data_IF_335346609180
#
_entry.id   IF_335346609180
#
_cell.length_a   1.000
_cell.length_b   1.000
_cell.length_c   1.000
_cell.angle_alpha   90.00
_cell.angle_beta   90.00
_cell.angle_gamma   90.00
#
_symmetry.space_group_name_H-M   'P 1'
#
loop_
_entity.id
_entity.type
_entity.pdbx_description
1 polymer ?
#
# COMPACT_ATOMS: atom_id res chain seq x y z
N UNK A 1 40.78 42.77 -1.23
CA UNK A 1 39.32 42.27 -0.72
C UNK A 1 38.99 41.19 -0.41
N UNK A 2 39.28 40.49 -1.68
CA UNK A 2 38.37 38.97 -1.91
C UNK A 2 38.99 37.70 -0.12
N UNK A 3 40.45 38.12 0.09
CA UNK A 3 40.38 37.47 0.95
C UNK A 3 40.11 37.68 2.45
N UNK A 4 39.95 38.94 2.74
CA UNK A 4 38.99 39.04 4.15
C UNK A 4 37.79 38.51 4.07
N UNK A 5 36.72 38.83 3.03
CA UNK A 5 35.31 38.14 2.04
C UNK A 5 35.35 36.82 3.30
N UNK A 6 36.71 35.92 2.48
CA UNK A 6 36.37 34.35 2.57
C UNK A 6 36.77 33.98 4.17
N UNK A 7 37.55 34.65 4.70
CA UNK A 7 37.96 34.43 6.25
C UNK A 7 36.96 34.87 7.27
N UNK A 8 35.98 35.73 6.57
CA UNK A 8 34.31 36.22 7.66
C UNK A 8 33.46 35.18 7.25
N UNK A 9 33.40 34.47 5.77
CA UNK A 9 32.54 33.49 5.85
C UNK A 9 33.12 32.37 6.65
N UNK A 10 34.32 31.69 6.22
CA UNK A 10 34.65 30.55 7.20
C UNK A 10 34.42 30.59 9.01
N UNK A 11 34.70 31.94 9.20
CA UNK A 11 34.24 32.17 10.86
C UNK A 11 32.72 32.33 10.90
N UNK A 12 32.25 32.34 10.27
CA UNK A 12 30.59 32.75 9.90
C UNK A 12 29.69 31.36 10.55
N UNK A 13 30.65 29.87 9.29
CA UNK A 13 30.41 28.69 8.95
C UNK A 13 30.82 28.25 10.26
N UNK A 14 32.02 28.44 10.91
CA UNK A 14 32.43 27.87 12.21
C UNK A 14 31.70 28.26 13.54
N UNK A 15 31.29 29.43 13.22
CA UNK A 15 30.11 29.67 14.34
C UNK A 15 28.98 28.71 13.90
N UNK A 16 28.53 28.63 13.41
CA UNK A 16 27.27 27.84 12.80
C UNK A 16 27.05 26.54 13.29
N UNK A 17 28.31 26.02 12.86
CA UNK A 17 28.52 24.69 13.23
C UNK A 17 28.96 24.30 14.58
N UNK A 18 29.54 25.22 15.32
CA UNK A 18 29.21 24.86 16.32
C UNK A 18 28.46 25.40 17.49
N UNK A 19 27.27 26.23 16.87
CA UNK A 19 25.89 26.37 17.50
C UNK A 19 25.13 25.55 17.00
N UNK A 20 25.28 24.62 16.13
CA UNK A 20 24.90 23.24 16.06
C UNK A 20 25.04 22.25 16.62
N UNK A 21 26.33 22.07 16.81
CA UNK A 21 26.70 21.39 17.90
C UNK A 21 26.58 21.26 19.42
N UNK A 22 26.20 22.66 19.95
CA UNK A 22 26.41 22.53 21.46
C UNK A 22 24.46 22.52 21.19
N UNK A 23 23.54 22.78 20.11
CA UNK A 23 22.46 22.68 20.61
C UNK A 23 22.33 21.00 20.23
N UNK A 24 22.34 20.20 19.42
CA UNK A 24 22.52 18.68 19.33
C UNK A 24 23.18 17.90 20.77
N UNK A 25 24.22 18.50 21.10
CA UNK A 25 24.72 18.03 22.32
C UNK A 25 23.99 18.58 23.79
N UNK A 26 22.91 19.54 23.78
CA UNK A 26 22.10 19.87 24.34
C UNK A 26 20.85 18.92 24.37
N UNK A 27 21.10 18.31 23.41
CA UNK A 27 19.38 17.26 23.38
C UNK A 27 19.55 16.16 23.94
N UNK A 28 21.03 15.56 24.08
CA UNK A 28 21.27 14.52 24.82
C UNK A 28 21.90 14.24 25.94
N UNK A 29 21.76 15.21 26.90
CA UNK A 29 21.92 15.63 28.38
C UNK A 29 20.49 15.43 29.08
N UNK A 30 20.51 14.28 30.08
CA UNK A 30 19.53 13.87 30.67
C UNK A 30 20.05 15.08 31.42
N UNK A 31 18.86 16.13 32.36
CA UNK A 31 18.91 17.49 33.06
C UNK A 31 19.25 16.63 34.51
N UNK A 32 20.13 16.86 35.13
CA UNK A 32 20.58 16.33 36.28
C UNK A 32 20.10 17.72 37.17
N UNK A 33 19.08 17.37 37.64
CA UNK A 33 18.60 18.82 39.04
C UNK A 33 19.38 18.20 40.27
N UNK A 34 20.37 18.09 40.85
CA UNK A 34 21.02 18.23 42.12
C UNK A 34 20.74 19.43 42.94
N UNK A 35 19.51 19.47 43.26
CA UNK A 35 19.54 20.55 44.82
C UNK A 35 18.68 20.03 45.92
N UNK A 36 19.23 19.48 46.57
CA UNK A 36 18.53 19.62 47.82
C UNK A 36 17.61 20.85 48.31
N UNK A 37 16.26 20.61 47.96
CA UNK A 37 15.74 21.36 48.75
C UNK A 37 14.73 20.77 49.73
N UNK A 38 15.32 20.89 51.24
CA UNK A 38 14.26 20.87 52.63
C UNK A 38 13.39 19.38 52.05
N UNK A 39 14.34 18.30 52.17
CA UNK A 39 13.76 16.56 52.53
C UNK A 39 12.55 16.48 52.12
N UNK A 40 12.12 16.39 50.71
CA UNK A 40 11.43 15.68 49.99
C UNK A 40 12.06 15.26 48.86
N UNK A 41 12.19 13.72 48.40
CA UNK A 41 12.30 13.39 47.85
C UNK A 41 11.16 13.33 46.34
N UNK A 42 12.48 13.94 45.49
CA UNK A 42 11.52 14.38 44.45
C UNK A 42 12.03 12.39 43.42
N UNK A 43 10.92 11.65 43.10
CA UNK A 43 10.78 11.27 42.36
C UNK A 43 11.24 11.24 40.82
N UNK A 44 12.24 10.67 40.25
CA UNK A 44 12.36 11.21 38.81
C UNK A 44 11.49 10.43 37.58
N UNK A 45 10.26 11.33 37.48
CA UNK A 45 9.53 11.00 35.94
C UNK A 45 10.35 10.50 35.34
N UNK A 46 10.52 9.25 34.37
CA UNK A 46 10.86 8.73 33.48
C UNK A 46 9.49 9.02 32.64
N UNK A 47 9.26 9.94 31.58
CA UNK A 47 8.21 9.40 30.58
C UNK A 47 8.76 8.52 29.69
N UNK A 48 8.69 7.20 30.12
CA UNK A 48 8.66 6.38 28.81
C UNK A 48 8.14 6.95 27.69
N UNK A 49 8.42 7.44 26.29
CA UNK A 49 7.87 7.73 25.31
C UNK A 49 7.36 6.55 24.64
N UNK A 50 6.36 5.54 24.67
CA UNK A 50 5.82 5.09 23.70
C UNK A 50 5.79 5.15 22.48
N UNK A 51 6.71 5.14 21.59
CA UNK A 51 6.86 5.26 20.14
C UNK A 51 5.63 4.80 19.71
N UNK A 52 4.58 5.35 19.48
CA UNK A 52 3.12 5.46 18.51
C UNK A 52 3.64 4.25 17.33
N UNK A 53 3.35 3.25 17.76
CA UNK A 53 3.22 1.80 16.39
C UNK A 53 2.36 2.08 15.47
N UNK A 54 2.70 1.98 14.39
CA UNK A 54 1.36 2.71 13.19
C UNK A 54 1.46 1.02 12.59
N UNK A 55 0.11 0.39 12.19
CA UNK A 55 0.16 -0.80 11.22
C UNK A 55 -0.40 -0.22 10.07
N UNK A 56 0.33 -0.68 8.61
CA UNK A 56 0.07 -0.99 7.89
C UNK A 56 -0.44 -2.05 7.13
N UNK A 57 -1.24 -2.50 6.33
CA UNK A 57 -1.61 -3.57 6.27
C UNK A 57 -2.21 -4.24 4.25
N UNK A 58 -2.73 -5.64 4.60
CA UNK A 58 -3.13 -6.03 3.19
C UNK A 58 -3.69 -6.95 3.31
N UNK A 59 -5.02 -7.06 2.95
CA UNK A 59 -5.59 -8.35 2.23
C UNK A 59 -5.70 -8.88 1.06
N UNK A 60 -5.93 -9.92 0.70
CA UNK A 60 -5.92 -10.76 -0.48
C UNK A 60 -6.69 -10.52 -1.47
N UNK A 61 -7.39 -11.24 -2.28
CA UNK A 61 -8.05 -10.83 -3.21
C UNK A 61 -9.53 -10.67 -3.25
N UNK A 62 -9.80 -9.97 -3.28
CA UNK A 62 -11.41 -9.43 -3.08
C UNK A 62 -12.14 -9.94 -4.60
N UNK A 63 -12.24 -11.58 -5.01
CA UNK A 63 -13.09 -11.99 -6.28
C UNK A 63 -14.81 -12.76 -6.04
N UNK A 64 -15.43 -11.82 -6.41
CA UNK A 64 -16.71 -11.99 -6.13
C UNK A 64 -17.03 -13.39 -7.14
N UNK A 65 -17.54 -14.54 -7.24
CA UNK A 65 -18.15 -15.37 -7.83
C UNK A 65 -19.65 -15.77 -7.68
N UNK A 66 -20.41 -16.19 -8.94
CA UNK A 66 -21.85 -15.94 -8.92
C UNK A 66 -22.50 -16.12 -7.59
N UNK A 67 -22.33 -17.14 -6.69
CA UNK A 67 -22.85 -17.81 -5.52
C UNK A 67 -22.79 -16.52 -4.87
N UNK A 68 -21.83 -15.62 -4.85
CA UNK A 68 -22.00 -14.69 -3.93
C UNK A 68 -22.78 -13.40 -4.08
N UNK A 69 -23.24 -13.40 -5.05
CA UNK A 69 -23.94 -12.07 -5.52
C UNK A 69 -25.73 -11.99 -5.17
N UNK A 70 -25.97 -13.27 -4.44
CA UNK A 70 -27.41 -13.39 -3.52
C UNK A 70 -27.41 -12.93 -2.24
N UNK A 71 -26.00 -12.39 -2.05
CA UNK A 71 -25.67 -11.40 -0.35
C UNK A 71 -26.13 -9.87 -0.68
N UNK A 72 -26.75 -9.30 0.07
CA UNK A 72 -27.28 -8.13 0.02
C UNK A 72 -26.04 -7.20 1.34
N UNK A 73 -25.79 -7.63 1.84
CA UNK A 73 -24.53 -7.54 2.63
C UNK A 73 -23.48 -8.40 2.97
N UNK A 74 -22.43 -7.87 2.57
CA UNK A 74 -21.06 -8.85 2.50
C UNK A 74 -20.56 -9.09 4.07
N UNK A 75 -20.51 -8.09 5.00
CA UNK A 75 -20.26 -7.22 6.00
C UNK A 75 -20.30 -8.65 7.13
N UNK A 76 -21.30 -9.38 7.47
CA UNK A 76 -21.35 -10.41 7.92
C UNK A 76 -20.49 -11.77 7.93
N UNK A 77 -19.81 -11.61 7.14
CA UNK A 77 -18.86 -12.76 6.20
C UNK A 77 -17.15 -12.11 7.08
N UNK A 78 -17.19 -11.16 6.91
CA UNK A 78 -15.80 -11.04 7.31
C UNK A 78 -15.26 -10.59 9.20
N UNK A 79 -16.43 -10.97 9.97
CA UNK A 79 -16.70 -10.83 11.00
C UNK A 79 -15.92 -11.82 12.26
N UNK A 80 -15.50 -12.55 11.40
CA UNK A 80 -14.41 -13.46 12.13
C UNK A 80 -13.10 -12.91 12.13
N UNK A 81 -12.53 -11.65 11.45
CA UNK A 81 -11.40 -11.42 11.09
C UNK A 81 -11.34 -10.04 11.59
N UNK A 82 -12.85 -9.26 11.71
CA UNK A 82 -13.35 -7.72 12.11
C UNK A 82 -11.94 -7.21 13.10
N UNK A 83 -12.12 -7.59 13.84
CA UNK A 83 -11.07 -7.39 15.08
C UNK A 83 -9.74 -6.96 14.58
N UNK A 84 -8.62 -7.81 13.86
CA UNK A 84 -7.78 -8.02 13.19
C UNK A 84 -7.23 -7.29 12.56
N UNK A 85 -8.59 -6.47 11.28
CA UNK A 85 -8.70 -5.45 10.28
C UNK A 85 -8.76 -4.76 11.05
N UNK A 86 -9.71 -3.96 12.02
CA UNK A 86 -9.88 -3.02 12.93
C UNK A 86 -8.37 -2.42 13.48
N UNK A 87 -7.67 -3.09 13.54
CA UNK A 87 -6.42 -2.79 14.36
C UNK A 87 -5.34 -2.64 13.53
N UNK A 88 -5.61 -2.47 12.39
CA UNK A 88 -4.76 -2.01 10.86
C UNK A 88 -5.07 -0.41 10.77
N UNK A 89 -4.12 0.40 10.76
CA UNK A 89 -4.17 2.07 10.71
C UNK A 89 -4.27 2.32 9.16
N UNK A 90 -3.69 1.69 8.75
CA UNK A 90 -3.91 1.39 6.92
C UNK A 90 -4.05 0.43 6.19
N UNK A 91 -5.17 0.13 5.96
CA UNK A 91 -5.57 -1.37 5.35
C UNK A 91 -6.01 -1.26 3.75
N UNK A 92 -5.40 -1.93 2.63
CA UNK A 92 -5.72 -2.45 1.57
C UNK A 92 -5.96 -3.25 1.19
N UNK A 93 -7.15 -3.57 0.41
CA UNK A 93 -7.32 -4.50 -0.65
C UNK A 93 -7.63 -4.38 -1.96
N UNK A 94 -6.99 -6.32 -2.50
CA UNK A 94 -7.05 -6.04 -3.63
C UNK A 94 -8.44 -6.57 -4.53
N UNK A 95 -9.23 -5.46 -4.90
CA UNK A 95 -10.50 -5.90 -5.70
C UNK A 95 -10.56 -6.26 -7.39
N UNK A 96 -10.72 -7.55 -7.16
CA UNK A 96 -10.46 -7.91 -8.29
C UNK A 96 -11.74 -7.67 -8.98
N UNK A 97 -12.75 -8.87 -9.00
CA UNK A 97 -13.72 -8.60 -9.29
C UNK A 97 -14.35 -7.48 -9.90
N UNK A 98 -14.95 -6.76 -10.75
CA UNK A 98 -15.14 -5.06 -11.19
C UNK A 98 -16.05 -4.80 -10.75
N UNK A 99 -16.78 -4.04 -9.54
CA UNK A 99 -17.65 -3.71 -9.21
C UNK A 99 -18.92 -2.96 -10.14
N UNK A 100 -19.16 -3.24 -11.01
CA UNK A 100 -20.05 -2.56 -12.29
C UNK A 100 -20.85 -3.06 -12.45
N UNK A 101 -21.86 -3.62 -11.37
CA UNK A 101 -23.05 -4.42 -11.78
C UNK A 101 -24.06 -3.79 -11.53
N UNK A 102 -24.26 -2.23 -11.17
CA UNK A 102 -25.27 -1.78 -11.57
C UNK A 102 -25.79 -1.21 -13.06
N UNK A 103 -24.87 -0.96 -13.32
CA UNK A 103 -25.25 -0.55 -14.92
C UNK A 103 -25.22 -1.81 -16.21
N UNK A 104 -24.06 -2.38 -15.81
CA UNK A 104 -23.86 -3.74 -16.62
C UNK A 104 -24.62 -5.20 -16.20
N UNK A 105 -25.10 -5.13 -15.09
CA UNK A 105 -25.72 -5.94 -14.80
C UNK A 105 -24.55 -6.93 -13.98
N UNK A 106 -25.22 -7.66 -12.94
CA UNK A 106 -24.23 -8.76 -12.65
C UNK A 106 -24.04 -10.11 -13.74
N UNK A 107 -22.04 -10.42 -13.29
CA UNK A 107 -21.85 -10.94 -14.22
C UNK A 107 -20.38 -12.24 -13.48
N UNK A 108 -20.45 -13.77 -13.18
CA UNK A 108 -19.05 -14.28 -12.81
C UNK A 108 -18.22 -14.30 -14.00
N UNK A 109 -17.40 -15.34 -13.53
CA UNK A 109 -16.39 -15.58 -14.88
C UNK A 109 -16.58 -15.95 -16.24
N UNK A 110 -15.99 -15.74 -17.00
CA UNK A 110 -14.72 -14.96 -16.97
C UNK A 110 -14.45 -13.52 -16.74
N UNK A 111 -15.88 -12.74 -17.44
CA UNK A 111 -16.14 -11.31 -17.24
C UNK A 111 -16.79 -10.84 -16.09
N UNK A 112 -16.15 -10.56 -15.24
CA UNK A 112 -16.20 -10.31 -14.00
C UNK A 112 -17.31 -8.66 -13.78
N UNK A 113 -18.77 -8.92 -13.24
CA UNK A 113 -19.54 -7.34 -13.30
C UNK A 113 -19.79 -7.94 -11.85
N UNK A 114 -19.64 -7.54 -10.77
CA UNK A 114 -19.73 -7.49 -9.18
C UNK A 114 -20.38 -6.61 -8.88
N UNK A 115 -21.40 -6.81 -7.74
CA UNK A 115 -22.14 -6.14 -7.24
C UNK A 115 -21.57 -4.73 -6.27
N UNK A 116 -21.76 -3.79 -6.79
CA UNK A 116 -21.15 -2.70 -6.24
C UNK A 116 -20.88 -2.43 -4.59
N UNK A 117 -22.15 -3.06 -3.62
CA UNK A 117 -22.37 -3.00 -2.44
C UNK A 117 -20.44 -3.22 -2.20
N UNK A 118 -20.07 -3.96 -2.70
CA UNK A 118 -19.15 -4.29 -1.75
C UNK A 118 -18.16 -3.57 -1.49
N UNK A 119 -17.60 -2.16 -2.27
CA UNK A 119 -16.82 -0.95 -1.98
C UNK A 119 -17.09 -0.38 -0.59
N UNK A 120 -18.54 -0.43 -0.21
CA UNK A 120 -19.20 0.04 0.94
C UNK A 120 -19.08 -1.18 2.27
N UNK A 121 -19.52 -2.09 2.23
CA UNK A 121 -18.84 -3.06 2.88
C UNK A 121 -17.81 -3.73 2.95
N UNK A 122 -16.72 -3.54 2.66
CA UNK A 122 -15.23 -3.18 2.72
C UNK A 122 -15.02 -2.30 3.43
N UNK A 123 -15.17 -1.05 3.10
CA UNK A 123 -15.17 0.49 3.81
C UNK A 123 -15.26 -0.10 5.92
N UNK A 124 -17.13 -0.54 5.64
CA UNK A 124 -17.18 -0.64 7.30
C UNK A 124 -16.77 -1.41 7.56
N UNK A 125 -16.05 -2.42 7.22
CA UNK A 125 -14.82 -3.16 8.02
C UNK A 125 -13.46 -3.10 8.14
N UNK A 126 -13.13 -1.65 7.78
CA UNK A 126 -12.09 -0.73 8.42
C UNK A 126 -10.76 -0.85 6.68
N UNK A 127 -11.66 -1.00 5.35
CA UNK A 127 -10.04 -1.00 4.44
C UNK A 127 -10.67 0.63 4.08
N UNK A 128 -9.69 1.05 3.74
CA UNK A 128 -8.98 2.47 3.40
C UNK A 128 -8.66 2.52 1.75
N UNK A 129 -8.26 1.53 1.58
CA UNK A 129 -7.50 1.93 0.21
C UNK A 129 -7.68 0.67 -0.89
N UNK A 130 -8.27 0.94 -2.18
CA UNK A 130 -8.52 -0.29 -2.88
C UNK A 130 -7.97 -0.24 -3.99
N UNK A 131 -7.11 -1.29 -4.23
CA UNK A 131 -6.13 -1.82 -5.53
C UNK A 131 -6.79 -2.57 -6.44
N UNK A 132 -7.17 -2.05 -7.47
CA UNK A 132 -7.71 -1.88 -8.65
C UNK A 132 -7.19 -2.47 -10.03
N UNK A 133 -5.58 -2.48 -9.74
CA UNK A 133 -5.02 -2.99 -11.07
C UNK A 133 -5.03 -4.35 -10.88
N UNK A 134 -5.67 -5.12 -11.90
CA UNK A 134 -5.89 -6.85 -11.56
C UNK A 134 -5.83 -7.01 -13.29
N UNK A 135 -5.92 -8.45 -13.65
CA UNK A 135 -6.36 -9.04 -14.90
C UNK A 135 -8.05 -8.71 -15.26
N UNK A 136 -8.80 -8.38 -14.32
CA UNK A 136 -10.18 -8.18 -14.32
C UNK A 136 -10.75 -6.69 -14.61
N UNK A 137 -9.94 -5.61 -14.68
CA UNK A 137 -9.83 -4.77 -14.54
C UNK A 137 -10.36 -3.63 -15.81
N UNK A 138 -10.73 -4.50 -17.09
CA UNK A 138 -11.60 -4.13 -18.06
C UNK A 138 -12.27 -5.36 -18.64
N UNK A 139 -12.77 -5.68 -17.62
CA UNK A 139 -13.89 -7.28 -17.76
C UNK A 139 -15.16 -6.41 -19.12
N UNK A 140 -15.58 -5.57 -18.26
CA UNK A 140 -16.37 -4.66 -18.94
C UNK A 140 -15.84 -3.65 -19.78
N UNK A 141 -14.62 -3.54 -20.28
CA UNK A 141 -14.05 -2.68 -20.82
C UNK A 141 -13.79 -1.46 -20.00
N UNK A 142 -13.74 0.09 -20.90
CA UNK A 142 -13.18 1.23 -20.22
C UNK A 142 -14.33 1.94 -19.46
N UNK A 143 -15.72 1.40 -20.16
CA UNK A 143 -17.46 1.84 -19.33
C UNK A 143 -17.06 0.99 -17.91
N UNK A 144 -17.28 0.19 -18.24
CA UNK A 144 -17.02 -0.57 -16.56
C UNK A 144 -16.15 -0.02 -15.31
N UNK A 145 -15.31 0.13 -15.97
CA UNK A 145 -14.01 0.50 -15.14
C UNK A 145 -14.35 1.63 -14.64
N UNK A 146 -14.90 2.52 -15.30
CA UNK A 146 -15.54 4.28 -15.05
C UNK A 146 -16.61 3.75 -13.76
N UNK A 147 -17.65 3.07 -14.37
CA UNK A 147 -18.45 2.61 -13.55
C UNK A 147 -18.12 2.47 -11.80
N UNK A 148 -17.35 1.20 -11.97
CA UNK A 148 -16.39 1.17 -11.28
C UNK A 148 -15.97 2.07 -10.23
N UNK A 149 -15.24 2.82 -10.94
CA UNK A 149 -14.49 4.06 -9.97
C UNK A 149 -15.43 4.62 -9.55
N UNK A 150 -16.58 5.09 -10.00
CA UNK A 150 -17.72 5.88 -10.13
C UNK A 150 -18.31 5.89 -8.86
N UNK A 151 -18.43 4.08 -8.49
CA UNK A 151 -19.28 3.46 -7.14
C UNK A 151 -18.13 3.91 -6.04
N UNK A 152 -16.66 3.90 -6.13
CA UNK A 152 -16.14 3.52 -5.18
C UNK A 152 -15.74 5.42 -4.82
N UNK A 153 -16.00 6.42 -5.76
CA UNK A 153 -15.89 7.46 -5.38
C UNK A 153 -17.36 8.13 -4.69
N UNK A 154 -17.93 7.75 -4.77
CA UNK A 154 -19.65 8.11 -4.22
C UNK A 154 -19.58 7.69 -2.91
N UNK A 155 -18.72 6.79 -2.49
CA UNK A 155 -18.40 6.42 -0.64
C UNK A 155 -17.28 6.48 -0.65
N UNK A 156 -16.71 7.84 -0.92
CA UNK A 156 -15.44 8.27 -0.78
C UNK A 156 -13.95 6.74 -0.30
N UNK A 157 -14.18 5.99 -1.11
CA UNK A 157 -12.87 4.86 -0.98
C UNK A 157 -11.65 5.41 -1.59
N UNK A 158 -11.06 5.67 -1.48
CA UNK A 158 -9.39 5.33 -2.39
C UNK A 158 -9.56 4.44 -3.40
N UNK A 159 -8.59 4.57 -4.54
CA UNK A 159 -7.85 3.83 -5.20
C UNK A 159 -6.43 3.57 -5.70
N UNK A 160 -6.17 2.94 -6.22
CA UNK A 160 -5.06 2.47 -6.73
C UNK A 160 -4.50 1.69 -8.11
N UNK A 161 -3.82 2.01 -8.98
CA UNK A 161 -3.24 1.12 -9.89
C UNK A 161 -4.24 1.27 -11.34
N UNK A 162 -5.41 1.92 -11.15
CA UNK A 162 -6.44 2.32 -12.32
C UNK A 162 -7.11 3.61 -12.16
N UNK A 163 -7.33 4.10 -13.19
CA UNK A 163 -7.89 5.39 -13.24
C UNK A 163 -8.51 5.90 -13.68
N UNK A 164 -9.33 7.01 -13.99
CA UNK A 164 -10.34 7.34 -15.14
C UNK A 164 -10.40 8.79 -16.04
N UNK A 165 -8.79 9.07 -15.79
CA UNK A 165 -8.17 9.86 -16.46
C UNK A 165 -6.35 10.25 -16.64
N UNK A 166 -5.74 10.80 -17.64
CA UNK A 166 -4.59 10.58 -17.26
C UNK A 166 -4.06 11.59 -16.39
N UNK A 167 -4.93 12.91 -15.93
CA UNK A 167 -4.86 13.54 -14.87
C UNK A 167 -4.86 12.73 -13.23
N UNK A 168 -5.74 12.42 -13.22
CA UNK A 168 -6.24 11.44 -11.99
C UNK A 168 -4.94 10.34 -11.69
N UNK A 169 -4.28 9.78 -13.20
CA UNK A 169 -3.27 8.49 -12.90
C UNK A 169 -1.99 9.38 -12.25
N UNK A 170 -1.57 10.51 -12.34
CA UNK A 170 -0.27 11.62 -12.50
C UNK A 170 -0.48 12.25 -10.74
N UNK A 171 -1.72 11.58 -10.85
CA UNK A 171 -2.10 12.33 -8.76
C UNK A 171 -1.69 11.63 -7.97
N UNK A 172 -0.31 11.69 -6.96
CA UNK A 172 0.43 11.19 -6.14
C UNK A 172 -0.79 10.29 -5.51
N UNK A 173 -0.80 9.10 -5.20
CA UNK A 173 -1.63 8.01 -3.80
C UNK A 173 -0.82 8.53 -2.41
N UNK A 174 -1.19 9.46 -1.79
CA UNK A 174 -0.16 9.98 -0.39
C UNK A 174 -1.23 9.72 0.86
N UNK A 175 -1.24 8.91 1.63
CA UNK A 175 -2.35 8.70 2.65
C UNK A 175 -0.71 8.81 3.83
N UNK A 176 -1.46 9.75 5.45
CA UNK A 176 -0.87 10.13 6.44
C UNK A 176 -1.97 9.77 7.35
N UNK A 177 -0.98 9.08 8.61
CA UNK A 177 -1.35 7.99 9.44
C UNK A 177 -0.51 8.78 10.67
N UNK A 178 -1.36 9.39 11.42
CA UNK A 178 -0.34 10.24 12.70
C UNK A 178 0.93 10.85 11.80
N UNK A 179 2.08 10.96 11.99
CA UNK A 179 3.30 11.74 11.74
C UNK A 179 3.97 10.87 10.17
N UNK A 180 3.71 9.41 10.11
CA UNK A 180 4.22 8.84 8.89
C UNK A 180 3.35 9.27 7.97
N UNK A 181 3.92 9.51 6.38
CA UNK A 181 3.36 8.98 4.78
C UNK A 181 3.96 7.55 4.02
N UNK A 182 2.26 7.53 3.86
CA UNK A 182 2.40 6.22 2.98
C UNK A 182 2.37 6.78 1.16
N UNK A 183 3.19 6.09 0.62
CA UNK A 183 3.10 6.72 -1.13
C UNK A 183 2.51 5.12 -1.61
N UNK A 184 1.45 5.03 -2.56
CA UNK A 184 0.60 3.89 -2.83
C UNK A 184 0.93 3.51 -4.06
N UNK A 185 1.39 2.65 -4.71
CA UNK A 185 1.25 2.45 -6.03
C UNK A 185 0.43 1.13 -6.69
N UNK A 186 -0.38 0.96 -7.71
CA UNK A 186 -0.50 -0.65 -8.15
C UNK A 186 -0.59 -0.54 -9.41
N UNK A 187 -0.23 -1.52 -9.62
CA UNK A 187 -0.02 -2.72 -10.93
C UNK A 187 0.00 -4.03 -11.48
N UNK A 188 -0.35 -4.13 -12.25
CA UNK A 188 -0.87 -5.40 -13.07
C UNK A 188 0.05 -6.27 -14.27
N UNK A 189 0.12 -7.33 -14.52
CA UNK A 189 0.97 -7.82 -15.66
C UNK A 189 0.20 -8.08 -17.07
N UNK A 190 -1.56 -7.83 -16.63
CA UNK A 190 -2.40 -7.25 -17.86
C UNK A 190 -3.93 -7.16 -17.16
N UNK A 191 -4.66 -7.44 -18.38
CA UNK A 191 -6.11 -7.28 -18.45
C UNK A 191 -6.87 -8.30 -19.22
N UNK A 192 -6.15 -9.72 -18.84
CA UNK A 192 -6.74 -10.68 -20.08
C UNK A 192 -6.88 -10.68 -21.31
N UNK A 193 -7.75 -10.93 -21.88
CA UNK A 193 -8.00 -10.60 -23.54
C UNK A 193 -8.25 -9.18 -23.89
N UNK A 194 -8.71 -7.95 -22.98
CA UNK A 194 -8.88 -7.08 -22.61
C UNK A 194 -7.80 -5.70 -23.36
N UNK A 195 -8.33 -5.44 -24.19
CA UNK A 195 -6.96 -4.33 -24.84
C UNK A 195 -7.48 -3.28 -24.40
N UNK A 196 -6.46 -2.28 -23.98
CA UNK A 196 -6.57 -0.84 -23.33
C UNK A 196 -7.15 0.03 -24.70
N UNK A 197 -8.06 0.95 -24.99
CA UNK A 197 -8.19 1.53 -26.07
C UNK A 197 -6.79 2.12 -26.19
N UNK A 198 -7.02 2.53 -27.37
CA UNK A 198 -5.72 3.32 -28.18
C UNK A 198 -5.68 4.85 -27.47
N UNK A 199 -4.64 5.71 -26.84
CA UNK A 199 -4.34 6.96 -26.06
C UNK A 199 -4.83 6.57 -24.79
N UNK A 200 -4.97 5.32 -24.19
CA UNK A 200 -5.82 5.22 -23.07
C UNK A 200 -4.61 3.88 -21.95
N UNK A 201 -3.68 4.51 -22.07
CA UNK A 201 -2.68 3.88 -21.23
C UNK A 201 -3.27 4.11 -19.92
N UNK A 202 -3.31 5.27 -19.04
CA UNK A 202 -3.79 5.56 -18.45
C UNK A 202 -4.78 5.08 -17.35
N UNK A 203 -5.86 4.10 -18.27
CA UNK A 203 -6.87 3.48 -17.63
C UNK A 203 -6.23 2.37 -16.46
N UNK A 204 -5.17 1.38 -16.78
CA UNK A 204 -4.69 0.49 -16.04
C UNK A 204 -2.99 0.30 -16.15
N UNK A 205 -2.43 0.76 -14.85
CA UNK A 205 -1.25 0.40 -14.95
C UNK A 205 -0.61 -0.87 -14.88
N UNK A 206 0.12 -1.37 -16.05
CA UNK A 206 0.48 -2.39 -16.40
C UNK A 206 2.18 -2.39 -15.95
N UNK A 207 2.21 -3.54 -15.75
CA UNK A 207 3.99 -3.95 -15.11
C UNK A 207 4.81 -3.57 -16.60
N UNK A 208 5.51 -2.58 -16.09
CA UNK A 208 6.87 -2.04 -17.30
C UNK A 208 7.91 -1.34 -15.92
N UNK A 209 8.73 -2.42 -16.25
CA UNK A 209 10.00 -1.73 -14.97
C UNK A 209 10.76 -0.01 -15.24
N UNK A 210 10.82 0.13 -16.07
CA UNK A 210 11.55 1.48 -16.84
C UNK A 210 10.24 2.48 -15.65
N UNK A 211 8.87 2.37 -16.04
CA UNK A 211 7.50 3.59 -15.48
C UNK A 211 7.59 3.03 -14.02
N UNK A 212 7.64 1.76 -13.68
CA UNK A 212 7.95 1.30 -12.10
C UNK A 212 8.69 2.22 -11.49
N UNK A 213 10.17 1.61 -11.60
CA UNK A 213 11.11 2.21 -10.93
C UNK A 213 11.33 4.01 -10.84
N UNK A 214 10.96 4.87 -12.05
CA UNK A 214 10.80 6.04 -12.24
C UNK A 214 9.59 6.63 -11.16
N UNK A 215 8.28 6.04 -11.15
CA UNK A 215 7.22 5.73 -9.95
C UNK A 215 7.53 6.19 -8.26
N UNK A 216 8.57 5.09 -8.22
CA UNK A 216 8.82 4.52 -7.07
C UNK A 216 9.50 5.66 -6.53
N UNK A 217 10.87 5.96 -7.12
CA UNK A 217 11.47 6.84 -6.90
C UNK A 217 11.74 8.35 -6.67
N UNK A 218 10.61 8.89 -7.48
CA UNK A 218 9.55 10.23 -7.52
C UNK A 218 8.85 10.53 -6.14
N UNK A 219 8.07 9.27 -6.23
CA UNK A 219 6.98 8.87 -4.44
C UNK A 219 7.97 8.99 -3.42
N UNK A 220 9.35 8.21 -3.48
CA UNK A 220 10.48 8.31 -2.03
C UNK A 220 10.62 9.03 -1.93
N UNK A 221 10.61 10.32 -2.87
CA UNK A 221 11.42 11.73 -2.48
C UNK A 221 9.90 12.37 -1.66
N UNK A 222 9.05 12.01 -1.37
CA UNK A 222 7.47 12.79 -1.13
C UNK A 222 7.12 12.03 0.10
N UNK A 223 7.50 10.68 0.47
CA UNK A 223 6.55 10.43 1.34
C UNK A 223 7.94 9.01 2.17
N UNK A 224 7.75 8.93 3.35
CA UNK A 224 8.27 8.03 4.02
C UNK A 224 8.09 6.78 3.87
N UNK A 225 7.38 6.04 3.36
CA UNK A 225 7.42 4.61 3.15
C UNK A 225 6.45 4.39 1.26
N UNK A 226 6.88 3.61 0.34
CA UNK A 226 6.96 3.42 -0.42
C UNK A 226 5.82 1.70 -0.75
N UNK A 227 4.60 1.97 -0.79
CA UNK A 227 4.60 0.39 -0.83
C UNK A 227 4.01 0.58 -1.82
N UNK A 228 3.96 -1.05 -2.53
CA UNK A 228 3.75 -0.93 -4.19
C UNK A 228 2.66 -2.66 -3.87
N UNK A 229 1.45 -2.35 -4.29
CA UNK A 229 0.18 -3.47 -4.58
C UNK A 229 0.62 -3.79 -6.31
N UNK A 230 0.71 -5.15 -6.47
CA UNK A 230 1.32 -5.63 -7.99
C UNK A 230 0.65 -7.09 -7.78
N UNK A 231 0.00 -7.16 -9.11
CA UNK A 231 -1.24 -8.39 -9.56
C UNK A 231 -0.46 -9.09 -10.68
N UNK A 232 0.27 -10.15 -9.93
CA UNK A 232 1.22 -10.99 -10.73
C UNK A 232 1.36 -12.80 -10.75
N UNK A 233 2.28 -13.35 -11.46
CA UNK A 233 2.59 -14.49 -11.40
C UNK A 233 1.68 -15.62 -11.90
N UNK A 234 1.23 -16.80 -11.26
CA UNK A 234 0.22 -17.63 -12.09
C UNK A 234 -0.35 -18.39 -10.60
N UNK A 235 -1.65 -18.46 -11.04
CA UNK A 235 -2.81 -19.24 -10.59
C UNK A 235 -2.39 -20.36 -9.85
N UNK A 236 -3.02 -20.37 -8.65
CA UNK A 236 -2.90 -21.42 -7.92
C UNK A 236 -1.47 -22.37 -7.90
N UNK A 237 -0.65 -21.30 -7.79
CA UNK A 237 0.79 -21.91 -7.65
C UNK A 237 1.28 -21.56 -6.13
N UNK A 238 1.69 -22.09 -5.33
CA UNK A 238 2.39 -22.08 -4.31
C UNK A 238 3.35 -21.55 -3.62
N UNK A 239 4.47 -21.61 -4.94
CA UNK A 239 5.66 -21.08 -5.45
C UNK A 239 5.60 -19.66 -5.93
N UNK A 240 6.63 -18.85 -5.78
CA UNK A 240 6.73 -17.24 -6.77
C UNK A 240 7.70 -17.90 -7.82
N UNK A 241 7.44 -17.26 -9.03
CA UNK A 241 8.18 -17.61 -9.82
C UNK A 241 9.46 -16.55 -10.37
N UNK A 242 10.65 -17.38 -10.89
CA UNK A 242 11.52 -16.27 -11.53
C UNK A 242 11.48 -14.62 -11.66
N UNK A 243 10.77 -14.61 -12.41
CA UNK A 243 9.99 -13.60 -12.93
C UNK A 243 9.40 -12.44 -11.50
N UNK A 244 8.81 -13.32 -10.50
CA UNK A 244 8.42 -12.38 -9.77
C UNK A 244 9.28 -11.93 -8.73
N UNK A 245 10.86 -13.22 -8.15
CA UNK A 245 11.54 -12.86 -7.75
C UNK A 245 12.60 -11.46 -7.98
N UNK A 246 12.75 -12.16 -9.68
CA UNK A 246 13.39 -10.67 -10.29
C UNK A 246 12.88 -9.26 -9.77
N UNK A 247 11.08 -9.16 -10.21
CA UNK A 247 10.75 -8.31 -10.09
C UNK A 247 10.47 -7.50 -9.06
N UNK A 248 10.71 -8.16 -7.99
CA UNK A 248 10.56 -8.40 -6.46
C UNK A 248 11.45 -7.27 -6.02
N UNK A 249 12.99 -7.24 -6.47
CA UNK A 249 14.50 -7.25 -6.50
C UNK A 249 14.56 -6.29 -7.12
N UNK A 250 14.13 -5.85 -8.27
CA UNK A 250 14.01 -4.42 -9.17
C UNK A 250 13.22 -3.56 -8.13
N UNK A 251 12.20 -3.81 -7.70
CA UNK A 251 11.27 -2.82 -6.85
C UNK A 251 11.81 -2.37 -5.71
N UNK A 252 12.21 -3.31 -5.02
CA UNK A 252 13.22 -2.97 -3.84
C UNK A 252 14.63 -2.16 -4.25
N UNK A 253 15.10 -1.97 -5.29
CA UNK A 253 16.34 -1.69 -5.45
C UNK A 253 15.74 -0.34 -6.06
N UNK A 254 14.72 0.12 -6.64
CA UNK A 254 14.10 1.21 -7.00
C UNK A 254 14.02 2.02 -5.46
N UNK A 255 13.71 1.12 -4.09
CA UNK A 255 13.48 1.79 -3.31
C UNK A 255 12.17 1.87 -2.47
N UNK A 256 11.64 0.75 -2.61
CA UNK A 256 9.90 0.40 -2.22
C UNK A 256 10.42 -0.29 -0.92
N UNK A 257 9.59 -0.06 0.16
CA UNK A 257 9.37 -0.48 1.44
C UNK A 257 8.45 -1.50 1.63
N UNK A 258 7.75 -1.78 0.51
CA UNK A 258 6.65 -2.74 1.14
C UNK A 258 6.29 -3.49 -0.29
N UNK A 259 6.10 -4.79 -0.81
CA UNK A 259 5.30 -5.10 -2.07
C UNK A 259 4.10 -6.11 -1.24
N UNK A 260 2.99 -5.59 -1.79
CA UNK A 260 1.69 -7.28 -1.59
C UNK A 260 1.53 -7.28 -3.04
N UNK A 261 1.37 -8.47 -3.47
CA UNK A 261 1.34 -9.89 -4.39
C UNK A 261 0.39 -10.36 -4.12
N UNK A 262 -0.81 -10.34 -5.46
CA UNK A 262 -1.95 -11.11 -5.74
C UNK A 262 -2.06 -11.73 -6.96
N UNK A 263 -3.04 -12.41 -7.50
CA UNK A 263 -3.23 -13.00 -8.41
C UNK A 263 -3.35 -14.55 -8.34
N UNK A 264 -2.04 -15.43 -7.67
CA UNK A 264 -1.80 -16.43 -7.50
C UNK A 264 -3.24 -17.29 -6.47
N UNK A 265 -4.01 -16.34 -6.12
CA UNK A 265 -5.44 -17.08 -5.23
C UNK A 265 -4.92 -18.16 -4.20
N UNK A 266 -3.53 -18.43 -4.05
CA UNK A 266 -3.64 -19.63 -3.22
C UNK A 266 -1.94 -18.64 -2.39
N UNK A 267 -1.85 -18.20 -1.02
CA UNK A 267 -0.72 -18.06 -0.45
C UNK A 267 0.75 -18.42 -1.24
N UNK A 268 1.65 -17.30 -1.04
CA UNK A 268 2.84 -17.73 -1.84
C UNK A 268 4.31 -17.47 -0.61
N UNK A 269 5.20 -17.97 -0.43
CA UNK A 269 6.18 -17.29 0.92
C UNK A 269 6.08 -15.65 1.20
N UNK A 270 6.62 -15.25 1.93
CA UNK A 270 7.01 -13.94 2.58
C UNK A 270 8.46 -14.02 2.23
N UNK A 271 9.55 -13.13 1.39
CA UNK A 271 10.93 -12.77 1.68
C UNK A 271 10.88 -11.25 2.02
N UNK A 272 12.03 -11.08 3.04
CA UNK A 272 12.66 -9.81 3.05
C UNK A 272 13.92 -9.65 2.37
N UNK A 273 13.63 -8.75 1.53
CA UNK A 273 15.06 -8.25 0.82
C UNK A 273 15.33 -7.26 1.15
N UNK A 274 16.95 -7.75 1.70
CA UNK A 274 18.29 -6.34 1.47
C UNK A 274 18.83 -6.14 0.33
N UNK A 275 18.79 -4.95 0.09
CA UNK A 275 19.35 -4.66 -0.88
C UNK A 275 20.92 -4.02 -0.37
N UNK A 276 21.50 -4.03 -1.53
CA UNK A 276 23.52 -3.54 -1.37
C UNK A 276 23.66 -2.56 -0.45
N UNK A 277 22.77 -0.76 -1.10
CA UNK A 277 23.07 0.23 0.28
C UNK A 277 22.06 0.07 1.49
N UNK A 278 21.64 -1.49 1.88
CA UNK A 278 21.33 -1.58 2.99
C UNK A 278 19.68 -1.04 3.54
N UNK A 279 19.08 -1.16 2.02
CA UNK A 279 17.83 -0.74 2.32
C UNK A 279 16.71 -2.00 2.41
N UNK A 280 15.79 -2.29 2.79
CA UNK A 280 14.96 -2.96 3.46
C UNK A 280 13.47 -3.13 2.59
N UNK A 281 13.32 -4.23 2.11
CA UNK A 281 11.45 -4.56 1.46
C UNK A 281 11.14 -5.54 2.04
N UNK A 282 9.92 -5.38 2.54
CA UNK A 282 9.02 -6.80 2.88
C UNK A 282 8.42 -7.39 1.38
N UNK A 283 8.16 -8.15 1.00
CA UNK A 283 7.57 -8.58 -0.15
C UNK A 283 6.63 -9.77 0.19
N UNK A 284 5.51 -9.89 0.28
CA UNK A 284 4.45 -11.02 0.28
C UNK A 284 3.93 -11.06 -1.07
N UNK A 285 4.84 -12.22 -1.82
CA UNK A 285 4.42 -12.72 -2.68
C UNK A 285 3.22 -12.97 -3.64
N UNK A 286 1.96 -13.43 -2.25
CA UNK A 286 0.56 -13.67 -2.54
C UNK A 286 0.09 -13.55 -1.47
N UNK A 287 -0.78 -13.26 -1.38
CA UNK A 287 -2.10 -13.27 0.26
C UNK A 287 -3.05 -14.14 0.01
N UNK A 288 -3.28 -15.12 -1.28
CA UNK A 288 -4.32 -15.76 -1.53
C UNK A 288 -5.61 -14.81 -1.87
N UNK A 289 -6.55 -16.01 -1.47
CA UNK A 289 -7.85 -15.40 -1.39
C UNK A 289 -8.65 -14.21 -0.47
N UNK A 290 -9.17 -13.25 -0.47
CA UNK A 290 -9.72 -12.44 1.26
C UNK A 290 -10.94 -12.78 1.30
N UNK A 291 -11.75 -12.55 -0.26
CA UNK A 291 -13.10 -12.78 -0.35
C UNK A 291 -13.55 -13.76 -1.63
N UNK A 292 -13.34 -14.87 -1.66
CA UNK A 292 -13.90 -15.68 -3.03
C UNK A 292 -14.79 -16.86 -3.26
N UNK A 293 -15.74 -17.00 -4.24
CA UNK A 293 -16.05 -18.36 -4.54
C UNK A 293 -15.54 -19.50 -4.86
N UNK A 294 -14.07 -19.32 -5.26
CA UNK A 294 -13.27 -20.34 -5.52
C UNK A 294 -13.27 -21.77 -4.94
N UNK A 295 -13.16 -23.06 -5.68
CA UNK A 295 -13.25 -23.82 -4.41
C UNK A 295 -11.92 -25.17 -4.96
N UNK A 296 -11.19 -24.37 -5.70
CA UNK A 296 -9.62 -25.18 -5.86
C UNK A 296 -9.18 -25.66 -4.82
N UNK A 297 -8.18 -26.48 -4.63
CA UNK A 297 -7.04 -26.63 -3.53
C UNK A 297 -6.32 -24.95 -3.06
N UNK A 298 -6.57 -24.72 -2.09
CA UNK A 298 -5.86 -23.75 -1.30
C UNK A 298 -6.52 -22.14 -1.70
N UNK A 299 -7.24 -22.19 -2.71
CA UNK A 299 -8.31 -21.05 -3.17
C UNK A 299 -8.62 -20.91 -1.67
N UNK A 300 -9.12 -21.07 -0.88
CA UNK A 300 -10.00 -21.24 0.49
C UNK A 300 -9.25 -20.41 1.76
N UNK A 301 -7.91 -20.17 1.57
CA UNK A 301 -7.12 -19.89 2.41
C UNK A 301 -6.12 -18.63 2.00
N UNK A 302 -6.30 -17.54 2.72
CA UNK A 302 -6.11 -16.11 2.30
C UNK A 302 -5.35 -16.17 3.82
N UNK A 303 -4.48 -14.65 3.43
CA UNK A 303 -3.34 -14.30 4.59
C UNK A 303 -3.86 -12.27 4.90
N UNK A 304 -3.57 -12.43 5.78
CA UNK A 304 -3.66 -10.69 6.40
C UNK A 304 -2.52 -9.84 6.76
N UNK A 305 -1.82 -9.59 5.69
CA UNK A 305 -0.35 -8.97 6.02
C UNK A 305 -0.38 -7.73 7.13
N UNK A 306 0.21 -7.78 8.06
CA UNK A 306 0.87 -6.77 8.81
C UNK A 306 2.23 -6.02 8.83
N UNK A 307 2.08 -5.06 8.71
CA UNK A 307 3.54 -4.43 9.20
C UNK A 307 3.31 -3.61 10.17
N UNK A 308 4.53 -3.47 11.26
CA UNK A 308 4.53 -2.52 12.03
C UNK A 308 5.85 -1.71 11.59
N UNK A 309 5.30 0.27 11.61
CA UNK A 309 6.57 1.03 11.02
C UNK A 309 6.60 1.90 12.37
N UNK A 310 7.70 1.98 12.73
CA UNK A 310 8.12 3.34 13.99
C UNK A 310 8.43 5.00 13.32
#
# INVERSE_FOLDING_TARGET
MEVVYIKTIVAFLVILISILLYFNLQIEKPIHFNEEFHGKQFSTFYMEYEEEKIEIGMVGDVLLHLPLYNYTNFAPSFSPVQQELESIDLLIANQESLPAGRTFGVSGYPNFSSPPHIISDLKDIGVDVLSIANNHSLDQGEEGLLEAIQQMEKVEMPYIGAFKSEVDQQTDRIFKVENISFGLLGYTYGTNSHETPVGKDYLVNRIEETRIIKEIKELKAKVDFVVVSIHWGAEYNLEANDTQKRLARTISDAGANIIFGHHPHVIQPYEQILSENGHQTHVFYSLGNFFSGQKDEYTNIGGIAKIEVL
#
